data_IF_915862718820
#
_entry.id   IF_915862718820
#
_cell.length_a   1.000
_cell.length_b   1.000
_cell.length_c   1.000
_cell.angle_alpha   90.00
_cell.angle_beta   90.00
_cell.angle_gamma   90.00
#
_symmetry.space_group_name_H-M   'P 1'
#
loop_
_entity.id
_entity.type
_entity.pdbx_description
1 polymer ?
#
# COMPACT_ATOMS: atom_id res chain seq x y z
N UNK A 1 -0.97 12.19 76.49
CA UNK A 1 -0.36 11.20 75.84
C UNK A 1 -1.10 9.67 75.30
N UNK A 2 -1.83 10.08 74.32
CA UNK A 2 -2.54 8.98 73.99
C UNK A 2 -2.05 8.64 72.19
N UNK A 3 -1.84 7.48 71.99
CA UNK A 3 -1.22 6.92 70.77
C UNK A 3 -2.23 6.43 70.06
N UNK A 4 -1.80 7.35 68.31
CA UNK A 4 -2.81 7.01 67.55
C UNK A 4 -1.78 5.48 67.28
N UNK A 5 -3.04 4.65 67.13
CA UNK A 5 -2.93 3.72 65.77
C UNK A 5 -2.69 3.70 64.41
N UNK A 6 -2.07 3.94 63.77
CA UNK A 6 -2.18 4.01 61.92
C UNK A 6 -2.40 2.43 61.69
N UNK A 7 -3.75 2.15 60.81
CA UNK A 7 -3.80 1.04 60.09
C UNK A 7 -3.10 0.77 58.71
N UNK A 8 -2.84 -0.33 58.55
CA UNK A 8 -2.19 -0.34 57.10
C UNK A 8 -3.17 -0.60 56.06
N UNK A 9 -2.84 0.67 54.93
CA UNK A 9 -3.78 0.66 53.69
C UNK A 9 -3.30 -0.48 52.64
N UNK A 10 -4.27 -1.34 52.23
CA UNK A 10 -4.43 -2.59 51.60
C UNK A 10 -4.33 -2.12 49.92
N UNK A 11 -2.99 -2.16 49.46
CA UNK A 11 -2.81 -2.27 47.73
C UNK A 11 -3.92 -3.00 46.73
N UNK A 12 -4.71 -2.64 46.80
CA UNK A 12 -5.53 -3.54 45.91
C UNK A 12 -4.84 -3.13 44.53
N UNK A 13 -4.06 -3.59 44.11
CA UNK A 13 -3.06 -3.51 42.83
C UNK A 13 -3.12 -4.76 41.79
N UNK A 14 -3.07 -6.56 42.74
CA UNK A 14 -3.24 -7.49 41.90
C UNK A 14 -4.43 -7.73 40.74
N UNK A 15 -5.71 -7.44 40.96
CA UNK A 15 -6.54 -7.29 39.82
C UNK A 15 -6.39 -6.54 38.36
N UNK A 16 -5.39 -5.50 38.59
CA UNK A 16 -5.67 -4.42 37.31
C UNK A 16 -4.57 -5.37 36.36
N UNK A 17 -3.66 -5.92 37.00
CA UNK A 17 -2.72 -6.90 36.57
C UNK A 17 -3.03 -7.95 35.70
N UNK A 18 -4.07 -8.51 36.04
CA UNK A 18 -4.50 -9.99 35.34
C UNK A 18 -5.69 -9.58 34.35
N UNK A 19 -6.14 -8.41 34.08
CA UNK A 19 -7.29 -8.02 33.51
C UNK A 19 -6.04 -7.59 32.25
N UNK A 20 -5.09 -7.00 32.27
CA UNK A 20 -4.37 -6.52 31.40
C UNK A 20 -2.73 -8.11 30.47
N UNK A 21 -2.65 -8.83 31.55
CA UNK A 21 -2.35 -10.07 31.16
C UNK A 21 -3.60 -11.12 30.22
N UNK A 22 -4.50 -10.92 30.63
CA UNK A 22 -5.84 -11.87 29.47
C UNK A 22 -6.20 -10.49 28.29
N UNK A 23 -6.35 -9.44 28.59
CA UNK A 23 -6.13 -8.75 27.05
C UNK A 23 -4.86 -9.16 25.92
N UNK A 24 -3.73 -8.93 26.86
CA UNK A 24 -2.20 -9.51 25.89
C UNK A 24 -2.51 -10.83 25.39
N UNK A 25 -3.07 -11.77 26.47
CA UNK A 25 -3.14 -12.96 25.59
C UNK A 25 -4.40 -13.19 24.59
N UNK A 26 -5.50 -12.84 24.94
CA UNK A 26 -6.23 -12.64 23.66
C UNK A 26 -6.08 -12.07 22.32
N UNK A 27 -5.38 -10.72 22.02
CA UNK A 27 -4.51 -9.93 21.51
C UNK A 27 -3.60 -10.97 20.44
N UNK A 28 -2.45 -11.82 21.46
CA UNK A 28 -1.96 -12.54 20.91
C UNK A 28 -2.38 -14.18 19.85
N UNK A 29 -3.47 -14.34 20.40
CA UNK A 29 -4.21 -15.55 19.84
C UNK A 29 -4.86 -15.07 18.52
N UNK A 30 -5.46 -14.08 18.66
CA UNK A 30 -6.31 -13.44 17.38
C UNK A 30 -5.20 -13.52 16.14
N UNK A 31 -3.73 -12.37 16.88
CA UNK A 31 -3.19 -12.23 15.77
C UNK A 31 -2.26 -13.48 14.98
N UNK A 32 -2.24 -14.82 16.31
CA UNK A 32 -1.48 -15.87 15.72
C UNK A 32 -2.61 -16.30 14.86
N UNK A 33 -3.75 -16.36 14.86
CA UNK A 33 -5.13 -16.94 14.36
C UNK A 33 -4.69 -15.71 12.56
N UNK A 34 -4.73 -14.86 12.90
CA UNK A 34 -4.52 -14.09 11.78
C UNK A 34 -3.18 -14.38 10.82
N UNK A 35 -2.75 -14.45 11.03
CA UNK A 35 -1.45 -15.23 10.78
C UNK A 35 -1.67 -16.34 9.90
N UNK A 36 -2.32 -17.41 10.45
CA UNK A 36 -2.69 -18.66 9.78
C UNK A 36 -3.59 -18.21 8.53
N UNK A 37 -4.66 -17.54 8.69
CA UNK A 37 -5.56 -17.37 7.89
C UNK A 37 -4.95 -16.89 6.85
N UNK A 38 -4.06 -15.57 7.10
CA UNK A 38 -3.40 -14.56 5.93
C UNK A 38 -1.81 -15.75 5.63
N UNK A 39 -1.20 -16.53 6.04
CA UNK A 39 -0.55 -17.61 5.70
C UNK A 39 -1.38 -18.66 4.55
N UNK A 40 -2.94 -19.26 4.94
CA UNK A 40 -3.37 -20.01 3.89
C UNK A 40 -3.82 -19.42 2.88
N UNK A 41 -3.98 -18.01 3.02
CA UNK A 41 -4.71 -17.48 1.62
C UNK A 41 -3.56 -16.70 0.86
N UNK A 42 -2.34 -16.33 1.76
CA UNK A 42 -1.24 -16.04 0.62
C UNK A 42 -0.44 -17.58 0.18
N UNK A 43 -0.05 -18.09 1.06
CA UNK A 43 0.39 -19.55 0.82
C UNK A 43 -0.27 -20.35 0.24
N UNK A 44 -1.55 -20.72 -0.11
CA UNK A 44 -1.94 -21.23 -0.48
C UNK A 44 -2.27 -21.01 -2.04
N UNK A 45 -2.32 -19.73 -2.14
CA UNK A 45 -2.46 -19.06 -3.73
C UNK A 45 -1.12 -18.75 -4.36
N UNK A 46 -0.17 -18.45 -3.79
CA UNK A 46 0.92 -18.47 -3.73
C UNK A 46 1.90 -19.92 -4.43
N UNK A 47 1.26 -20.80 -3.68
CA UNK A 47 1.88 -22.61 -4.10
C UNK A 47 1.08 -22.63 -5.13
N UNK A 48 -0.55 -22.43 -5.14
CA UNK A 48 -0.80 -23.20 -6.19
C UNK A 48 -0.74 -22.27 -7.25
N UNK A 49 0.14 -20.49 -7.41
CA UNK A 49 0.26 -20.39 -8.92
C UNK A 49 1.56 -20.56 -9.20
N UNK A 50 2.83 -21.13 -7.96
CA UNK A 50 4.02 -21.63 -7.85
C UNK A 50 3.64 -23.21 -8.80
N UNK A 51 3.17 -24.19 -8.19
CA UNK A 51 2.37 -25.51 -8.81
C UNK A 51 1.76 -25.23 -10.15
N UNK A 52 0.98 -23.76 -10.70
CA UNK A 52 0.59 -23.44 -11.91
C UNK A 52 1.56 -23.35 -12.95
N UNK A 53 2.72 -22.82 -12.35
CA UNK A 53 3.94 -22.24 -13.02
C UNK A 53 4.66 -23.27 -13.42
N UNK A 54 4.86 -24.22 -12.75
CA UNK A 54 5.63 -25.30 -12.66
C UNK A 54 5.19 -25.93 -13.69
N UNK A 55 3.47 -26.51 -13.74
CA UNK A 55 3.03 -27.39 -14.74
C UNK A 55 3.16 -26.61 -16.07
N UNK A 56 2.77 -25.57 -16.01
CA UNK A 56 3.04 -24.87 -17.79
C UNK A 56 4.50 -24.56 -17.55
N UNK A 57 5.82 -24.74 -17.05
CA UNK A 57 7.15 -24.98 -17.90
C UNK A 57 7.51 -26.22 -17.85
N UNK A 58 6.73 -27.56 -17.18
CA UNK A 58 6.88 -28.21 -17.46
C UNK A 58 6.09 -28.49 -19.05
N UNK A 59 5.11 -28.10 -19.27
CA UNK A 59 4.29 -28.46 -20.36
C UNK A 59 5.19 -27.57 -21.81
N UNK A 60 5.65 -26.54 -21.29
CA UNK A 60 6.46 -25.69 -22.03
C UNK A 60 7.66 -26.27 -22.46
N UNK A 61 8.68 -26.75 -21.71
CA UNK A 61 9.61 -27.78 -21.77
C UNK A 61 10.01 -28.97 -22.43
N UNK A 62 9.05 -29.23 -23.60
CA UNK A 62 9.66 -30.28 -24.03
C UNK A 62 9.42 -29.49 -25.30
N UNK A 63 9.90 -28.56 -25.48
CA UNK A 63 10.33 -27.94 -27.37
C UNK A 63 10.87 -26.64 -27.33
N UNK A 64 11.92 -25.90 -26.48
CA UNK A 64 12.31 -24.99 -26.53
C UNK A 64 13.69 -24.64 -25.73
N UNK A 65 14.65 -24.28 -26.21
CA UNK A 65 16.10 -24.48 -25.42
C UNK A 65 16.10 -24.19 -24.04
N UNK A 66 16.70 -24.44 -23.11
CA UNK A 66 16.49 -24.19 -22.29
C UNK A 66 16.95 -22.75 -21.35
N UNK A 67 15.98 -21.72 -21.09
CA UNK A 67 16.04 -20.53 -20.52
C UNK A 67 16.91 -20.17 -18.91
N UNK A 68 17.80 -20.87 -18.96
CA UNK A 68 18.80 -20.87 -17.71
C UNK A 68 17.81 -19.12 -16.90
N UNK A 69 17.26 -19.56 -15.95
CA UNK A 69 17.15 -18.36 -15.21
C UNK A 69 18.60 -17.73 -14.21
N UNK A 70 18.63 -16.32 -14.57
CA UNK A 70 19.92 -15.95 -13.98
C UNK A 70 19.32 -14.63 -12.81
N UNK A 71 19.29 -14.99 -11.36
CA UNK A 71 19.19 -14.36 -10.45
C UNK A 71 19.14 -12.93 -10.34
N UNK A 72 18.61 -11.93 -11.81
CA UNK A 72 18.25 -10.85 -11.26
C UNK A 72 16.87 -10.54 -11.99
N UNK A 73 15.95 -9.85 -11.13
CA UNK A 73 14.48 -9.78 -11.19
C UNK A 73 14.28 -8.47 -12.83
N UNK A 74 14.11 -9.18 -13.65
CA UNK A 74 14.15 -8.64 -14.94
C UNK A 74 13.48 -7.50 -14.98
N UNK A 75 13.08 -6.38 -14.77
CA UNK A 75 11.97 -5.22 -15.06
C UNK A 75 10.83 -5.57 -16.60
N UNK A 76 11.32 -6.82 -17.20
CA UNK A 76 10.08 -6.56 -18.08
C UNK A 76 9.18 -7.14 -17.90
N UNK A 77 8.87 -7.85 -16.64
CA UNK A 77 7.77 -8.48 -16.00
C UNK A 77 6.72 -7.30 -15.93
N UNK A 78 7.49 -6.14 -15.73
CA UNK A 78 5.96 -5.06 -15.26
C UNK A 78 5.87 -4.24 -16.27
N UNK A 79 6.90 -4.35 -17.45
CA UNK A 79 6.05 -3.78 -18.75
C UNK A 79 4.65 -4.75 -19.40
N UNK A 80 5.81 -6.23 -19.29
CA UNK A 80 4.34 -7.21 -20.18
C UNK A 80 3.29 -7.20 -18.97
N UNK A 81 2.96 -7.11 -17.64
CA UNK A 81 1.91 -6.78 -17.08
C UNK A 81 1.29 -5.85 -17.46
N UNK A 82 2.00 -4.28 -17.42
CA UNK A 82 1.23 -3.15 -17.73
C UNK A 82 0.65 -3.00 -19.45
N UNK A 83 1.87 -3.97 -20.15
CA UNK A 83 0.76 -4.48 -21.62
C UNK A 83 -0.76 -5.44 -21.46
N UNK A 84 -0.32 -6.12 -20.70
CA UNK A 84 -1.53 -6.97 -20.33
C UNK A 84 -3.00 -6.28 -20.17
N UNK A 85 -2.88 -5.36 -18.94
CA UNK A 85 -3.30 -4.47 -18.13
C UNK A 85 -3.76 -3.46 -19.43
N UNK A 86 -3.02 -2.58 -20.08
CA UNK A 86 -3.60 -2.35 -21.40
C UNK A 86 -4.46 -2.40 -22.71
N UNK A 87 -4.39 -3.86 -23.01
CA UNK A 87 -5.02 -4.69 -23.84
C UNK A 87 -6.43 -5.12 -22.84
N UNK A 88 -6.20 -5.54 -21.83
CA UNK A 88 -7.89 -5.48 -21.09
C UNK A 88 -8.35 -4.05 -20.67
N UNK A 89 -7.56 -2.68 -20.67
CA UNK A 89 -8.52 -2.00 -21.07
C UNK A 89 -8.84 -1.46 -22.30
N UNK A 90 -8.12 -1.51 -23.57
CA UNK A 90 -8.89 -1.16 -24.84
C UNK A 90 -10.07 -1.88 -25.17
N UNK A 91 -10.17 -3.32 -24.61
CA UNK A 91 -11.20 -4.38 -24.65
C UNK A 91 -12.38 -3.74 -23.93
N UNK A 92 -12.14 -3.47 -22.83
CA UNK A 92 -12.95 -2.72 -21.33
C UNK A 92 -13.31 -1.63 -22.65
N UNK A 93 -12.65 -0.33 -22.93
CA UNK A 93 -13.32 0.41 -23.33
C UNK A 93 -14.27 0.51 -24.78
N UNK A 94 -13.37 -0.53 -25.60
CA UNK A 94 -14.46 -1.01 -26.92
C UNK A 94 -16.10 -0.98 -26.90
N UNK A 95 -16.31 -1.43 -25.61
CA UNK A 95 -17.70 -1.31 -25.42
C UNK A 95 -18.55 0.41 -25.11
N UNK A 96 -17.47 1.08 -24.99
CA UNK A 96 -18.17 2.55 -24.94
C UNK A 96 -17.70 3.22 -26.03
N UNK A 97 -16.99 2.64 -27.78
CA UNK A 97 -16.77 3.22 -28.75
C UNK A 97 -17.61 3.60 -29.20
N UNK A 98 -17.99 4.87 -29.79
CA UNK A 98 -18.87 5.86 -30.59
C UNK A 98 -20.52 6.23 -29.53
N UNK A 99 -20.12 5.82 -28.21
CA UNK A 99 -20.70 6.93 -27.53
C UNK A 99 -19.94 8.38 -27.38
N UNK A 100 -20.27 9.49 -27.63
CA UNK A 100 -19.49 10.71 -27.30
C UNK A 100 -19.39 11.33 -26.35
N UNK A 101 -18.19 10.04 -25.48
CA UNK A 101 -17.69 10.50 -24.11
C UNK A 101 -16.43 10.93 -24.61
N UNK A 102 -15.44 11.99 -24.11
CA UNK A 102 -13.92 12.44 -24.20
C UNK A 102 -13.39 11.62 -23.40
N UNK A 103 -13.94 10.44 -22.27
CA UNK A 103 -13.50 9.73 -21.26
C UNK A 103 -13.30 8.26 -22.11
N UNK A 104 -14.04 7.57 -23.01
CA UNK A 104 -13.83 6.50 -23.75
C UNK A 104 -12.96 6.52 -24.48
N UNK A 105 -12.90 7.82 -25.38
CA UNK A 105 -11.50 7.85 -26.01
C UNK A 105 -10.45 8.22 -25.29
N UNK A 106 -10.74 8.89 -24.13
CA UNK A 106 -9.11 8.66 -23.34
C UNK A 106 -8.67 7.49 -22.25
N UNK A 107 -10.05 6.85 -22.36
CA UNK A 107 -8.92 5.52 -22.04
C UNK A 107 -8.31 4.34 -23.28
N UNK A 108 -8.88 4.75 -24.11
CA UNK A 108 -8.44 3.80 -25.61
C UNK A 108 -6.98 4.29 -25.57
N UNK A 109 -6.99 5.41 -25.24
CA UNK A 109 -5.46 6.43 -25.44
C UNK A 109 -4.67 6.11 -24.42
N UNK A 110 -4.67 5.75 -23.01
CA UNK A 110 -4.41 5.38 -22.10
C UNK A 110 -3.73 4.19 -22.29
N UNK A 111 -4.90 3.30 -22.83
CA UNK A 111 -4.43 1.45 -22.89
C UNK A 111 -3.66 1.88 -24.34
N UNK A 112 -3.75 2.27 -25.87
CA UNK A 112 -3.15 2.60 -26.79
C UNK A 112 -1.77 2.80 -26.24
N UNK A 113 -1.37 3.97 -25.34
CA UNK A 113 0.03 4.68 -25.16
C UNK A 113 0.60 3.48 -24.44
N UNK A 114 -0.31 2.92 -23.68
CA UNK A 114 0.35 2.18 -22.54
C UNK A 114 1.17 0.75 -22.87
N UNK A 115 0.48 -0.13 -23.68
CA UNK A 115 0.97 -0.82 -24.83
C UNK A 115 1.69 -0.46 -26.22
N UNK A 116 1.62 0.70 -26.92
CA UNK A 116 2.63 0.93 -27.67
C UNK A 116 4.09 0.67 -27.44
N UNK A 117 4.11 2.04 -26.29
CA UNK A 117 5.68 2.10 -25.79
C UNK A 117 5.79 0.82 -24.32
N UNK A 118 4.76 0.27 -23.99
CA UNK A 118 5.60 -0.83 -23.44
C UNK A 118 5.98 -2.21 -24.26
N UNK A 119 5.15 -2.33 -25.34
CA UNK A 119 5.75 -3.32 -26.63
C UNK A 119 7.37 -2.81 -26.89
N UNK A 120 7.69 -1.27 -27.20
CA UNK A 120 8.56 -0.86 -27.69
C UNK A 120 9.65 -1.03 -26.91
N UNK A 121 9.34 -0.52 -25.32
CA UNK A 121 10.37 -1.03 -23.98
C UNK A 121 10.98 -2.37 -23.93
N UNK A 122 10.03 -3.43 -24.28
CA UNK A 122 10.23 -4.64 -24.44
C UNK A 122 11.22 -5.69 -25.39
N UNK A 123 10.68 -4.84 -26.25
CA UNK A 123 11.42 -5.31 -27.72
C UNK A 123 13.50 -4.37 -27.33
N UNK A 124 13.15 -3.41 -26.61
CA UNK A 124 14.39 -2.68 -26.26
C UNK A 124 15.33 -3.60 -25.30
N UNK A 125 14.32 -4.37 -24.30
CA UNK A 125 14.88 -5.27 -23.48
C UNK A 125 15.50 -6.18 -23.93
N UNK A 126 14.59 -6.95 -25.16
CA UNK A 126 14.99 -8.19 -25.56
C UNK A 126 16.05 -7.82 -26.52
N UNK A 127 16.27 -6.58 -27.18
CA UNK A 127 17.43 -6.69 -27.78
C UNK A 127 19.10 -6.29 -27.30
N UNK A 128 19.29 -6.26 -25.50
CA UNK A 128 19.96 -5.72 -24.87
C UNK A 128 20.58 -4.74 -25.34
N UNK A 129 19.85 -3.74 -25.51
CA UNK A 129 20.34 -2.71 -26.07
C UNK A 129 20.64 -1.52 -24.90
N UNK A 130 21.88 -1.26 -24.62
CA UNK A 130 22.57 -0.65 -23.26
C UNK A 130 21.83 0.97 -23.78
N UNK A 131 20.93 1.09 -24.72
CA UNK A 131 20.36 2.58 -24.49
C UNK A 131 19.51 2.90 -23.18
N UNK A 132 18.72 2.04 -22.83
CA UNK A 132 18.42 2.07 -21.52
C UNK A 132 19.10 2.26 -19.89
N UNK A 133 20.09 1.94 -20.15
CA UNK A 133 20.73 1.92 -18.65
C UNK A 133 21.77 3.64 -19.05
N UNK A 134 21.47 3.60 -20.24
CA UNK A 134 22.59 5.11 -20.63
C UNK A 134 22.46 6.05 -19.71
N UNK A 135 22.88 6.81 -18.85
CA UNK A 135 22.79 7.97 -17.94
C UNK A 135 22.75 9.45 -19.07
N UNK A 136 21.35 9.77 -18.15
CA UNK A 136 21.38 11.10 -18.93
C UNK A 136 22.14 12.65 -18.81
N UNK A 137 21.74 12.48 -17.27
CA UNK A 137 21.95 13.40 -16.64
C UNK A 137 22.03 12.93 -14.97
N UNK A 138 22.63 14.00 -13.69
CA UNK A 138 22.68 13.68 -12.69
C UNK A 138 21.90 14.68 -11.50
N UNK A 139 21.16 14.07 -11.20
CA UNK A 139 20.20 15.31 -10.34
C UNK A 139 21.13 15.03 -8.89
N UNK A 140 21.28 16.44 -7.80
CA UNK A 140 21.27 16.21 -6.76
C UNK A 140 20.57 15.81 -5.99
N UNK A 141 20.92 14.58 -5.10
CA UNK A 141 20.08 14.08 -4.06
C UNK A 141 19.04 12.68 -4.91
N UNK A 142 19.22 12.65 -5.82
CA UNK A 142 18.44 11.28 -6.47
C UNK A 142 19.77 10.50 -7.53
N UNK A 143 20.59 11.01 -7.46
CA UNK A 143 21.56 10.38 -8.30
C UNK A 143 21.52 10.30 -9.78
N UNK A 144 21.93 9.16 -10.45
CA UNK A 144 22.24 9.26 -12.03
C UNK A 144 20.75 8.69 -12.42
N UNK A 145 20.26 9.54 -13.24
CA UNK A 145 19.12 9.40 -14.34
C UNK A 145 19.03 8.59 -15.60
N UNK A 146 19.31 7.84 -15.19
CA UNK A 146 18.93 6.99 -16.92
C UNK A 146 17.63 7.09 -17.94
N UNK A 147 17.61 6.66 -19.22
CA UNK A 147 16.48 6.81 -20.14
C UNK A 147 15.34 5.62 -19.72
N UNK A 148 15.57 4.62 -18.53
CA UNK A 148 14.98 3.71 -18.42
C UNK A 148 14.19 4.11 -17.13
N UNK A 149 14.75 4.94 -16.22
CA UNK A 149 14.21 5.98 -15.07
C UNK A 149 12.84 7.11 -15.84
N UNK A 150 13.61 7.62 -16.90
CA UNK A 150 12.54 8.50 -17.33
C UNK A 150 11.19 7.72 -18.21
N UNK A 151 11.67 6.70 -18.53
CA UNK A 151 10.57 5.87 -19.20
C UNK A 151 9.45 5.54 -18.37
N UNK A 152 9.94 4.45 -17.03
CA UNK A 152 9.29 4.28 -16.23
C UNK A 152 8.61 5.36 -15.31
N UNK A 153 9.04 6.65 -14.98
CA UNK A 153 8.16 7.73 -14.82
C UNK A 153 7.48 8.20 -15.85
N UNK A 154 7.54 8.52 -16.90
CA UNK A 154 6.42 8.24 -17.94
C UNK A 154 5.67 7.40 -17.70
N UNK A 155 5.59 6.14 -17.49
CA UNK A 155 4.71 5.57 -17.44
C UNK A 155 3.62 5.64 -16.30
N UNK A 156 4.67 5.63 -14.65
CA UNK A 156 4.15 5.90 -13.49
C UNK A 156 2.96 7.35 -13.44
N UNK A 157 3.23 8.39 -13.97
CA UNK A 157 2.54 9.43 -14.29
C UNK A 157 1.23 8.81 -15.30
N UNK A 158 1.69 8.40 -16.37
CA UNK A 158 0.92 8.28 -17.68
C UNK A 158 -0.58 7.11 -16.48
N UNK A 159 -0.18 6.30 -16.35
CA UNK A 159 -0.86 5.51 -15.77
C UNK A 159 -1.57 5.57 -14.39
N UNK A 160 -1.05 6.20 -13.29
CA UNK A 160 -2.02 7.15 -12.63
C UNK A 160 -2.77 8.24 -12.56
N UNK A 161 -2.37 8.48 -13.89
CA UNK A 161 -3.54 10.23 -14.01
C UNK A 161 -4.58 9.23 -14.87
N UNK A 162 -4.17 8.33 -15.65
CA UNK A 162 -5.33 7.72 -16.40
C UNK A 162 -6.37 7.23 -15.33
N UNK A 163 -5.64 5.93 -14.28
CA UNK A 163 -6.50 5.42 -12.77
C UNK A 163 -7.40 6.75 -12.21
N UNK A 164 -6.85 7.82 -11.68
CA UNK A 164 -7.54 8.78 -11.26
C UNK A 164 -8.60 9.56 -12.06
N UNK A 165 -8.38 9.80 -13.72
CA UNK A 165 -9.07 10.41 -14.39
C UNK A 165 -10.62 9.35 -14.55
N UNK A 166 -9.91 8.64 -15.00
CA UNK A 166 -10.71 7.15 -15.29
C UNK A 166 -11.85 6.73 -14.27
N UNK A 167 -11.67 6.37 -13.05
CA UNK A 167 -11.99 5.57 -11.94
C UNK A 167 -12.64 6.55 -11.22
N UNK A 168 -12.62 8.02 -11.44
CA UNK A 168 -13.16 8.83 -10.54
C UNK A 168 -14.40 9.53 -11.59
N UNK A 169 -13.79 9.57 -12.56
CA UNK A 169 -14.89 10.85 -13.31
C UNK A 169 -15.80 9.83 -14.50
N UNK A 170 -15.34 8.81 -14.73
CA UNK A 170 -15.92 8.24 -15.69
C UNK A 170 -16.96 6.92 -15.10
N UNK A 171 -17.69 7.54 -15.11
CA UNK A 171 -18.95 6.56 -14.21
C UNK A 171 -19.24 5.08 -14.84
N UNK A 172 -19.05 4.17 -16.10
CA UNK A 172 -18.34 3.38 -16.41
C UNK A 172 -17.32 2.42 -15.81
N UNK A 173 -16.08 2.89 -15.68
CA UNK A 173 -15.16 2.52 -15.25
C UNK A 173 -14.93 3.18 -13.17
N UNK A 174 -15.69 3.81 -12.78
CA UNK A 174 -15.85 4.13 -11.58
C UNK A 174 -16.53 2.77 -10.80
N UNK A 175 -17.14 1.63 -11.31
CA UNK A 175 -17.62 0.40 -11.18
C UNK A 175 -16.80 -0.61 -11.28
N UNK A 176 -16.26 -1.17 -10.35
CA UNK A 176 -15.77 -2.66 -10.35
C UNK A 176 -15.91 -3.55 -11.50
N UNK A 177 -14.74 -3.34 -12.74
CA UNK A 177 -15.03 -4.14 -13.51
C UNK A 177 -13.37 -4.35 -14.70
N UNK A 178 -13.51 -4.53 -15.66
CA UNK A 178 -12.28 -5.10 -16.24
C UNK A 178 -11.49 -3.40 -16.62
N UNK A 179 -12.16 -2.55 -17.01
CA UNK A 179 -11.69 -1.46 -17.17
C UNK A 179 -10.88 -0.85 -16.39
N UNK A 180 -11.75 -0.62 -14.97
CA UNK A 180 -11.78 -0.41 -13.52
C UNK A 180 -10.25 -0.85 -12.97
N UNK A 181 -10.19 -2.41 -12.89
CA UNK A 181 -9.19 -2.98 -12.43
C UNK A 181 -7.69 -2.88 -13.50
N UNK A 182 -7.98 -3.01 -14.71
CA UNK A 182 -6.58 -3.23 -15.26
C UNK A 182 -6.43 -1.57 -15.03
N UNK A 183 -6.95 -0.39 -15.52
CA UNK A 183 -6.15 0.88 -15.19
C UNK A 183 -5.50 0.98 -13.57
N UNK A 184 -6.15 -0.16 -13.07
CA UNK A 184 -5.68 0.44 -11.60
C UNK A 184 -3.85 -1.05 -11.05
N UNK A 185 -4.36 -1.99 -12.07
CA UNK A 185 -3.14 -2.55 -12.16
C UNK A 185 -2.15 -2.55 -13.16
N UNK A 186 -2.51 -1.41 -14.33
CA UNK A 186 -1.14 -1.18 -14.90
C UNK A 186 -0.63 0.36 -14.15
N UNK A 187 -1.37 1.23 -13.14
CA UNK A 187 -0.68 2.40 -12.29
C UNK A 187 0.10 1.28 -11.58
N UNK A 188 -0.11 0.04 -10.77
CA UNK A 188 0.96 -0.43 -9.79
C UNK A 188 2.05 -1.36 -10.09
N UNK A 189 1.95 -1.75 -11.23
CA UNK A 189 2.94 -2.41 -12.25
C UNK A 189 3.86 -1.14 -12.29
N UNK A 190 3.60 -0.51 -13.09
CA UNK A 190 4.36 1.17 -13.56
C UNK A 190 4.98 1.47 -12.35
N UNK A 191 4.34 2.00 -10.82
CA UNK A 191 5.39 2.07 -10.01
C UNK A 191 6.19 1.36 -9.50
N UNK A 192 6.40 0.06 -9.69
CA UNK A 192 6.80 -1.17 -9.41
C UNK A 192 8.11 -1.44 -10.80
N UNK A 193 7.90 -0.79 -11.86
CA UNK A 193 8.62 -0.47 -13.01
C UNK A 193 9.34 0.85 -12.30
N UNK A 194 8.81 1.72 -12.38
CA UNK A 194 9.59 3.01 -11.67
C UNK A 194 10.54 2.77 -10.37
N UNK A 195 10.03 2.05 -9.65
CA UNK A 195 11.02 1.14 -8.26
C UNK A 195 12.40 1.04 -8.63
N UNK A 196 11.72 -0.49 -10.00
CA UNK A 196 13.20 -1.14 -10.00
C UNK A 196 14.01 -0.62 -11.33
N UNK A 197 13.49 0.44 -12.15
CA UNK A 197 14.30 1.11 -13.22
C UNK A 197 15.36 2.02 -12.50
N UNK A 198 14.52 3.12 -10.98
CA UNK A 198 15.37 3.78 -10.56
C UNK A 198 16.90 3.11 -9.95
N UNK A 199 17.00 1.58 -9.68
CA UNK A 199 18.35 0.88 -9.15
C UNK A 199 18.65 1.21 -8.27
N UNK A 200 18.87 2.68 -7.32
CA UNK A 200 19.64 2.92 -6.05
C UNK A 200 18.65 3.66 -5.53
N UNK A 201 17.39 3.61 -5.82
CA UNK A 201 16.31 4.12 -4.43
C UNK A 201 15.51 3.28 -3.82
N UNK A 202 15.82 1.71 -4.26
CA UNK A 202 14.84 0.93 -3.89
C UNK A 202 15.67 0.32 -2.80
N UNK A 203 17.33 -0.29 -2.82
CA UNK A 203 18.10 -0.86 -1.18
C UNK A 203 17.29 0.04 0.27
N UNK A 204 17.74 1.15 -0.30
CA UNK A 204 17.26 1.90 0.82
C UNK A 204 15.90 2.00 1.36
N UNK A 205 15.18 2.63 -0.09
CA UNK A 205 13.24 2.53 0.04
C UNK A 205 12.59 1.56 0.46
N UNK A 206 12.87 0.35 -0.44
CA UNK A 206 12.78 -1.11 0.39
C UNK A 206 13.32 -1.79 1.30
N UNK A 207 14.19 -1.68 1.53
CA UNK A 207 14.96 -2.11 3.37
C UNK A 207 13.73 -1.37 4.22
N UNK A 208 13.95 0.49 3.78
CA UNK A 208 12.85 0.72 4.51
C UNK A 208 10.96 0.38 4.44
N UNK A 209 10.66 0.24 3.15
CA UNK A 209 9.41 -0.60 2.82
C UNK A 209 9.56 -2.40 3.62
N UNK A 210 10.74 -2.49 3.62
CA UNK A 210 10.55 -4.08 4.20
C UNK A 210 10.38 -3.53 5.89
N UNK A 211 11.34 -2.71 6.33
CA UNK A 211 11.18 -2.87 7.84
C UNK A 211 9.55 -1.63 8.30
N UNK A 212 8.98 -1.15 7.46
CA UNK A 212 8.12 -0.08 7.78
C UNK A 212 6.64 -0.16 6.45
N UNK A 213 6.57 -1.26 5.49
CA UNK A 213 6.18 -1.50 4.22
C UNK A 213 4.61 -1.20 4.43
N UNK A 214 3.68 -1.28 5.70
CA UNK A 214 2.42 -1.07 6.13
C UNK A 214 2.43 0.41 6.39
N UNK A 215 3.34 1.14 7.08
CA UNK A 215 3.35 2.46 7.36
C UNK A 215 3.17 3.40 5.65
N UNK A 216 4.08 3.02 4.57
CA UNK A 216 4.60 3.53 3.32
C UNK A 216 3.41 3.44 2.67
N UNK A 217 2.40 2.11 2.80
CA UNK A 217 1.38 1.78 1.73
C UNK A 217 0.44 2.41 2.16
N UNK A 218 0.10 2.40 3.66
CA UNK A 218 -1.02 3.71 3.95
C UNK A 218 -1.20 5.16 3.38
N UNK A 219 0.30 5.33 2.66
CA UNK A 219 -0.22 6.90 1.80
C UNK A 219 -1.42 6.49 0.89
N UNK A 220 -0.69 5.16 0.43
CA UNK A 220 -2.45 5.15 -0.85
C UNK A 220 -3.85 5.76 -0.90
N UNK A 221 -3.99 4.92 0.25
CA UNK A 221 -5.47 4.61 0.78
C UNK A 221 -5.87 6.38 1.43
N UNK A 222 -4.95 6.61 1.91
CA UNK A 222 -5.50 8.00 2.39
C UNK A 222 -5.40 9.10 1.43
N UNK A 223 -4.21 9.27 0.53
CA UNK A 223 -4.87 9.86 -0.94
C UNK A 223 -6.26 9.54 -1.75
N UNK A 224 -6.12 8.38 -2.00
CA UNK A 224 -7.35 8.41 -2.57
C UNK A 224 -8.78 8.40 -1.90
N UNK A 225 -9.22 7.91 -0.10
CA UNK A 225 -10.28 8.67 0.38
C UNK A 225 -10.42 9.92 0.75
N UNK A 226 -8.93 11.02 0.37
CA UNK A 226 -9.07 12.24 0.35
C UNK A 226 -9.40 12.67 -1.10
N UNK A 227 -9.31 12.17 -2.53
CA UNK A 227 -9.63 12.31 -3.44
C UNK A 227 -11.28 11.70 -3.52
N UNK A 228 -11.53 10.94 -3.56
CA UNK A 228 -13.00 10.14 -3.24
C UNK A 228 -13.86 11.28 -2.69
N UNK A 229 -13.28 11.41 -1.02
CA UNK A 229 -14.15 12.44 -0.56
C UNK A 229 -15.05 13.78 -0.89
N UNK A 230 -13.71 13.98 -1.88
CA UNK A 230 -13.47 15.39 -2.84
C UNK A 230 -14.23 15.55 -4.37
N UNK A 231 -13.96 14.74 -4.83
CA UNK A 231 -14.51 14.20 -6.41
C UNK A 231 -15.86 13.73 -6.40
N UNK A 232 -16.65 13.48 -5.90
CA UNK A 232 -18.01 13.16 -5.46
C UNK A 232 -19.27 14.06 -5.99
N UNK A 233 -19.41 13.95 -6.93
CA UNK A 233 -20.40 14.84 -7.00
C UNK A 233 -22.11 15.05 -6.75
N UNK A 234 -22.06 14.07 -5.88
CA UNK A 234 -22.78 13.55 -4.71
C UNK A 234 -22.79 14.62 -3.65
N UNK A 235 -21.84 15.63 -3.43
CA UNK A 235 -22.09 16.88 -2.84
C UNK A 235 -23.17 17.82 -3.14
N UNK A 236 -24.36 17.39 -2.56
CA UNK A 236 -25.56 17.87 -2.73
C UNK A 236 -26.89 16.74 -2.60
N UNK A 237 -26.88 15.45 -2.34
CA UNK A 237 -28.69 14.93 -2.01
C UNK A 237 -28.79 15.18 -0.79
N UNK A 238 -27.83 14.87 0.21
CA UNK A 238 -28.94 15.28 1.81
C UNK A 238 -27.20 15.58 2.54
N UNK A 239 -28.21 16.40 3.72
CA UNK A 239 -27.15 17.25 4.68
C UNK A 239 -25.83 15.90 5.50
N UNK A 240 -26.51 14.67 5.64
CA UNK A 240 -25.71 13.68 6.36
C UNK A 240 -24.85 13.52 5.49
N UNK A 241 -24.74 13.19 4.27
CA UNK A 241 -23.68 12.72 3.05
C UNK A 241 -22.75 13.54 3.09
N UNK A 242 -22.98 15.13 3.41
CA UNK A 242 -21.86 16.44 3.21
C UNK A 242 -20.67 15.69 4.76
N UNK A 243 -21.51 15.41 5.80
CA UNK A 243 -20.93 15.40 6.85
C UNK A 243 -20.07 14.08 6.73
N UNK A 244 -20.49 13.14 6.37
CA UNK A 244 -19.86 11.53 6.39
C UNK A 244 -18.63 12.15 4.87
N UNK A 245 -18.94 12.52 4.04
CA UNK A 245 -17.52 12.97 3.56
C UNK A 245 -16.39 14.03 3.93
N UNK A 246 -16.68 15.06 4.96
CA UNK A 246 -15.87 15.55 5.91
C UNK A 246 -15.17 14.84 6.96
N UNK A 247 -15.85 14.03 7.08
CA UNK A 247 -15.32 12.59 7.84
C UNK A 247 -14.37 11.86 7.30
N UNK A 248 -14.51 11.44 6.21
CA UNK A 248 -13.84 10.55 5.07
C UNK A 248 -12.67 11.62 4.68
N UNK A 249 -12.73 13.02 4.58
CA UNK A 249 -11.67 13.85 4.20
C UNK A 249 -10.86 13.88 5.38
N UNK A 250 -11.29 14.59 6.60
CA UNK A 250 -10.68 14.19 7.56
C UNK A 250 -9.93 13.04 8.30
N UNK A 251 -9.89 11.72 7.94
CA UNK A 251 -9.69 10.86 8.20
C UNK A 251 -8.44 10.54 7.02
N UNK A 252 -8.58 10.86 5.91
CA UNK A 252 -7.51 10.69 4.71
C UNK A 252 -6.26 11.99 5.28
N UNK A 253 -6.46 12.69 5.76
CA UNK A 253 -5.23 13.91 6.23
C UNK A 253 -5.04 13.68 7.18
N UNK A 254 -5.59 13.27 8.32
CA UNK A 254 -5.13 13.06 9.93
C UNK A 254 -3.94 11.83 9.65
N UNK A 255 -4.03 10.65 8.84
CA UNK A 255 -3.26 9.83 8.41
C UNK A 255 -2.69 10.07 7.61
N UNK A 256 -2.63 10.64 6.28
CA UNK A 256 -1.25 11.03 6.05
C UNK A 256 -0.20 12.32 6.58
N UNK A 257 -0.82 13.12 7.01
CA UNK A 257 -0.07 13.87 8.16
C UNK A 257 0.97 13.45 9.68
N UNK A 258 -0.21 12.15 9.66
CA UNK A 258 0.56 11.33 10.43
C UNK A 258 1.31 10.51 10.13
N UNK A 259 1.48 9.59 9.26
CA UNK A 259 2.33 8.96 8.55
C UNK A 259 3.63 9.85 8.39
N UNK A 260 3.58 10.95 7.55
CA UNK A 260 4.47 11.69 7.35
C UNK A 260 5.14 12.36 8.55
N UNK A 261 4.83 12.58 9.63
CA UNK A 261 5.23 12.90 10.63
C UNK A 261 6.14 11.90 11.24
N UNK A 262 5.89 10.67 10.98
CA UNK A 262 6.12 9.47 11.99
C UNK A 262 7.39 9.53 10.82
N UNK A 263 7.54 9.28 9.38
CA UNK A 263 8.53 9.34 8.34
C UNK A 263 9.72 10.21 8.63
N UNK A 264 9.18 11.33 8.97
CA UNK A 264 9.78 12.60 8.84
C UNK A 264 10.73 12.15 10.33
N UNK A 265 10.17 12.01 11.74
CA UNK A 265 10.67 11.66 12.85
C UNK A 265 11.97 10.32 12.78
N UNK A 266 11.82 9.25 11.88
CA UNK A 266 12.15 8.29 11.85
C UNK A 266 13.71 8.59 10.84
N UNK A 267 13.60 9.60 9.69
CA UNK A 267 14.65 10.35 9.28
C UNK A 267 15.70 11.06 10.11
N UNK A 268 14.79 11.60 11.58
CA UNK A 268 15.68 12.77 12.63
C UNK A 268 16.19 11.87 13.33
N UNK A 269 15.44 10.81 13.73
CA UNK A 269 15.82 9.90 14.77
C UNK A 269 17.05 8.99 14.22
N UNK A 270 17.89 8.57 13.54
CA UNK A 270 18.90 8.55 12.74
C UNK A 270 20.00 8.99 12.99
N UNK A 271 19.58 10.83 13.52
CA UNK A 271 20.61 12.00 13.19
C UNK A 271 20.73 12.35 14.90
N UNK A 272 19.68 12.62 15.63
CA UNK A 272 19.46 13.25 16.89
C UNK A 272 19.77 11.86 18.19
N UNK A 273 20.61 12.20 18.75
CA UNK A 273 21.34 11.27 20.22
C UNK A 273 20.03 12.29 20.83
N UNK A 274 18.82 11.57 21.24
CA UNK A 274 17.92 11.83 22.63
C UNK A 274 18.38 11.17 23.58
N UNK A 275 18.62 12.14 24.74
CA UNK A 275 19.25 11.53 25.43
C UNK A 275 17.84 10.28 26.46
N UNK A 276 17.90 9.81 27.37
CA UNK A 276 17.05 8.60 28.52
C UNK A 276 15.91 8.87 27.47
N UNK A 277 15.10 10.13 27.57
CA UNK A 277 13.78 10.57 28.00
C UNK A 277 12.92 10.50 26.71
N UNK A 278 13.80 10.94 25.80
CA UNK A 278 13.52 11.08 24.26
C UNK A 278 13.83 10.01 23.90
N UNK A 279 14.38 9.10 24.36
CA UNK A 279 14.87 7.69 23.03
C UNK A 279 13.12 6.90 23.93
N UNK A 280 12.86 7.02 25.04
CA UNK A 280 11.25 6.87 25.52
C UNK A 280 10.41 6.86 24.76
N UNK A 281 10.14 8.17 24.46
CA UNK A 281 9.40 9.42 23.71
C UNK A 281 9.55 8.48 21.90
N UNK A 282 10.65 8.15 21.66
CA UNK A 282 10.36 7.90 20.26
C UNK A 282 9.83 6.10 19.97
N UNK A 283 10.21 5.40 20.93
CA UNK A 283 9.87 4.06 21.01
C UNK A 283 8.16 3.90 21.43
N UNK A 284 7.47 4.64 22.29
CA UNK A 284 5.97 4.67 22.45
C UNK A 284 5.22 5.31 21.67
N UNK A 285 5.99 6.42 20.38
CA UNK A 285 4.68 7.74 19.75
C UNK A 285 4.47 6.17 18.69
N UNK A 286 4.93 5.83 17.49
CA UNK A 286 4.76 4.95 16.54
C UNK A 286 4.17 3.89 17.20
N UNK A 287 3.91 3.19 18.26
CA UNK A 287 2.58 2.43 18.71
C UNK A 287 1.43 2.92 19.25
N UNK A 288 1.17 4.28 19.79
CA UNK A 288 -0.15 5.21 19.91
C UNK A 288 -0.50 5.05 18.74
N UNK A 289 0.76 6.06 17.83
CA UNK A 289 -0.23 6.31 16.40
C UNK A 289 -0.73 4.62 15.88
N UNK A 290 0.06 3.84 15.80
CA UNK A 290 -0.37 2.57 14.80
C UNK A 290 -1.76 2.29 15.28
N UNK A 291 -1.85 2.41 16.98
CA UNK A 291 -3.42 2.06 17.59
C UNK A 291 -4.29 3.05 16.64
N UNK A 292 -3.58 4.42 17.02
CA UNK A 292 -5.05 5.68 16.67
C UNK A 292 -5.15 5.51 15.19
N UNK A 293 -4.59 4.62 14.08
CA UNK A 293 -4.67 4.33 13.05
C UNK A 293 -5.65 3.42 12.92
N UNK A 294 -5.37 2.51 13.57
CA UNK A 294 -6.41 1.21 13.59
C UNK A 294 -7.93 1.44 13.82
N UNK A 295 -7.91 2.43 15.06
CA UNK A 295 -8.88 2.54 15.42
C UNK A 295 -9.72 4.00 14.37
N UNK A 296 -9.06 4.62 13.52
CA UNK A 296 -9.74 5.67 12.97
C UNK A 296 -9.89 4.80 11.41
N UNK A 297 -9.09 4.49 11.11
CA UNK A 297 -9.57 3.43 9.83
C UNK A 297 -10.34 2.42 9.93
N UNK A 298 -10.53 1.85 11.18
CA UNK A 298 -12.02 0.47 11.18
C UNK A 298 -12.81 1.45 11.63
N UNK A 299 -13.31 3.08 11.95
CA UNK A 299 -14.67 3.63 12.28
C UNK A 299 -14.56 4.57 10.68
N UNK A 300 -13.64 4.89 9.97
CA UNK A 300 -14.07 5.07 8.48
C UNK A 300 -14.30 3.58 8.06
N UNK A 301 -13.89 2.43 7.79
CA UNK A 301 -14.69 1.33 7.42
C UNK A 301 -15.80 0.87 7.53
N UNK A 302 -16.39 1.08 8.89
CA UNK A 302 -17.79 1.09 9.71
C UNK A 302 -18.48 1.79 8.57
N UNK A 303 -17.91 3.45 9.28
CA UNK A 303 -18.87 4.28 8.75
C UNK A 303 -19.57 4.81 7.54
N UNK A 304 -17.96 4.70 6.90
CA UNK A 304 -17.80 5.29 5.14
C UNK A 304 -18.22 4.02 3.79
N UNK A 305 -18.45 2.87 4.50
CA UNK A 305 -18.42 1.35 3.76
C UNK A 305 -20.08 1.18 4.04
N UNK A 306 -20.72 0.76 5.41
CA UNK A 306 -22.13 0.36 5.41
C UNK A 306 -23.25 1.42 5.45
N UNK A 307 -22.96 3.10 5.94
CA UNK A 307 -23.71 3.31 5.73
C UNK A 307 -23.78 4.59 4.32
N UNK A 308 -22.55 5.05 4.43
CA UNK A 308 -22.41 6.48 3.57
C UNK A 308 -21.09 6.91 3.45
N UNK A 309 -19.96 7.25 2.38
CA UNK A 309 -21.12 7.56 1.17
C UNK A 309 -20.28 6.37 0.56
N UNK A 310 -19.91 5.78 0.71
CA UNK A 310 -18.91 4.24 0.00
C UNK A 310 -20.04 3.01 0.28
N UNK A 311 -21.53 3.29 -0.62
CA UNK A 311 -22.46 1.78 0.19
C UNK A 311 -22.53 1.43 -1.16
N UNK A 312 -22.66 2.09 -2.71
CA UNK A 312 -22.70 1.48 -4.07
C UNK A 312 -21.53 1.06 -4.67
N UNK A 313 -21.35 0.25 -5.49
CA UNK A 313 -20.85 -0.12 -6.54
C UNK A 313 -19.78 0.80 -7.54
N UNK A 314 -20.71 1.88 -7.27
CA UNK A 314 -20.31 3.26 -7.97
C UNK A 314 -18.93 4.04 -7.53
N UNK A 315 -18.87 3.75 -6.04
CA UNK A 315 -17.82 4.62 -5.45
C UNK A 315 -16.63 3.81 -5.12
N UNK A 316 -16.24 2.75 -5.69
CA UNK A 316 -15.42 1.73 -5.14
C UNK A 316 -13.94 1.72 -4.92
N UNK A 317 -13.34 3.77 -5.42
CA UNK A 317 -12.24 3.78 -4.91
C UNK A 317 -12.32 4.59 -3.39
N UNK A 318 -13.09 4.86 -2.88
CA UNK A 318 -13.44 5.34 -1.54
C UNK A 318 -13.99 4.11 -0.54
N UNK A 319 -14.72 2.97 -1.16
CA UNK A 319 -14.69 1.94 -0.20
C UNK A 319 -13.36 1.20 0.05
N UNK A 320 -12.68 0.64 -1.44
CA UNK A 320 -11.28 -0.06 -1.23
C UNK A 320 -9.92 0.86 -0.45
N UNK A 321 -10.33 2.03 -0.11
CA UNK A 321 -9.08 2.77 0.25
C UNK A 321 -9.33 2.40 1.82
N UNK A 322 -10.79 2.69 2.18
CA UNK A 322 -11.12 2.45 3.65
C UNK A 322 -11.11 1.13 4.16
N UNK A 323 -10.84 -0.15 3.13
CA UNK A 323 -10.82 -1.17 3.49
C UNK A 323 -9.36 -1.61 3.76
N UNK A 324 -8.44 -1.19 2.72
CA UNK A 324 -6.97 -1.04 2.83
C UNK A 324 -6.03 0.00 3.76
N UNK A 325 -6.58 0.62 3.79
CA UNK A 325 -6.45 1.54 5.31
C UNK A 325 -6.44 0.83 6.07
N UNK A 326 -7.76 0.13 7.03
CA UNK A 326 -7.75 -0.85 7.80
C UNK A 326 -6.66 -1.61 7.73
N UNK A 327 -6.97 -2.25 6.87
CA UNK A 327 -5.67 -3.76 6.87
C UNK A 327 -4.16 -3.38 7.11
N UNK A 328 -3.70 -1.71 6.05
CA UNK A 328 -2.33 -1.81 6.37
C UNK A 328 -2.25 -1.34 7.84
N UNK A 329 -3.33 -0.54 8.37
CA UNK A 329 -3.06 -0.01 9.57
C UNK A 329 -2.40 -1.06 10.81
N UNK A 330 -3.77 -2.12 10.69
CA UNK A 330 -3.21 -3.58 11.21
C UNK A 330 -1.73 -4.05 11.25
N UNK A 331 -1.85 -3.99 9.53
CA UNK A 331 -0.25 -4.60 9.53
C UNK A 331 0.99 -3.79 10.27
N UNK A 332 0.94 -2.62 10.23
CA UNK A 332 1.54 -1.62 10.62
C UNK A 332 1.75 -2.17 12.08
N UNK A 333 0.70 -2.07 13.01
CA UNK A 333 0.36 -2.13 14.92
C UNK A 333 0.98 -3.66 14.62
N UNK A 334 0.29 -4.37 14.26
CA UNK A 334 0.78 -6.09 14.22
C UNK A 334 2.84 -6.15 14.24
N UNK A 335 3.32 -5.03 13.30
CA UNK A 335 5.11 -4.73 13.01
C UNK A 335 5.44 -4.10 14.16
N UNK A 336 4.72 -3.09 14.69
CA UNK A 336 5.29 -2.30 16.07
C UNK A 336 5.12 -3.43 17.55
N UNK A 337 4.08 -4.22 17.33
CA UNK A 337 4.07 -5.04 18.75
C UNK A 337 5.14 -6.03 18.40
N UNK A 338 5.51 -6.75 17.07
CA UNK A 338 6.40 -7.67 16.94
C UNK A 338 8.02 -6.94 17.51
N UNK A 339 8.33 -6.15 17.26
CA UNK A 339 9.56 -5.15 17.47
C UNK A 339 9.61 -5.34 18.88
N UNK A 340 8.55 -5.06 19.63
CA UNK A 340 8.56 -4.64 21.22
C UNK A 340 8.67 -5.96 21.96
N UNK A 341 8.21 -6.86 21.57
CA UNK A 341 8.54 -8.20 22.03
C UNK A 341 9.76 -8.78 21.51
N UNK A 342 10.68 -8.43 20.46
CA UNK A 342 11.77 -8.70 20.36
C UNK A 342 12.81 -8.05 21.24
N UNK A 343 12.77 -6.97 21.71
CA UNK A 343 13.60 -6.02 22.47
C UNK A 343 13.29 -6.51 24.34
N UNK A 344 11.63 -6.83 24.59
CA UNK A 344 11.32 -8.01 25.78
C UNK A 344 12.57 -9.16 26.06
N UNK A 345 12.25 -10.10 24.85
CA UNK A 345 12.73 -11.54 24.65
C UNK A 345 14.28 -11.00 25.01
N UNK A 346 15.00 -10.15 24.34
CA UNK A 346 16.64 -9.96 24.46
C UNK A 346 16.77 -9.46 25.63
N UNK A 347 16.42 -8.51 25.99
CA UNK A 347 16.59 -7.70 27.68
C UNK A 347 16.11 -8.95 29.08
N UNK A 348 15.37 -10.33 28.55
CA UNK A 348 15.19 -11.39 29.75
C UNK A 348 16.22 -12.10 29.33
N UNK A 349 16.78 -12.41 28.47
CA UNK A 349 18.26 -13.42 28.39
C UNK A 349 19.76 -13.16 28.57
N UNK A 350 19.51 -11.75 28.45
CA UNK A 350 20.62 -10.81 28.45
C UNK A 350 20.66 -10.66 30.26
N UNK A 351 19.36 -10.99 31.33
CA UNK A 351 19.25 -11.31 32.54
C UNK A 351 19.90 -12.17 33.22
N UNK A 352 19.18 -13.39 32.56
CA UNK A 352 19.36 -15.05 32.44
C UNK A 352 21.11 -15.54 32.47
#
# INVERSE_FOLDING_TARGET
MMAATEEPVSTEEPQARGIVDDVINAVSDVVDESKDVANDITGGAVGDIENAAHNVQNKLGAGLPSLSLPGSRKPGYWIAFMVLAAAVLIGASAQYAGENSSYGDYAVSVGAVGAGLGLLTLLVYRSRDSNLKKVQFELQGVGQVTNEMLIAFFFFVWWVVGACVLTFNFAPFAITGNGYFSLWAGAFASAGYLADASGRTIDSLASRARSKGPLFGLIVPSVVLIIATTTDNSFGQSRLDLDQCKYGLSVGIISLVGILFLLALDDRGSRLDFGRNGQRMADTLPKLVAFVLVCLWAAAAIVLTFDKPFTNTSLANGYFACWLGLILSFCFAVQEIEELRKIVDDATAASA
#
